data_IF_162031555561
#
_entry.id   IF_162031555561
#
_cell.length_a   1.000
_cell.length_b   1.000
_cell.length_c   1.000
_cell.angle_alpha   90.00
_cell.angle_beta   90.00
_cell.angle_gamma   90.00
#
_symmetry.space_group_name_H-M   'P 1'
#
loop_
_entity.id
_entity.type
_entity.pdbx_description
1 polymer ?
#
# COMPACT_ATOMS: atom_id res chain seq x y z
N UNK A 1 6.52 9.70 26.41
CA UNK A 1 5.30 9.44 24.98
C UNK A 1 6.53 8.47 24.48
N UNK A 2 6.03 6.95 24.57
CA UNK A 2 6.54 6.08 23.58
C UNK A 2 5.72 6.33 22.07
N UNK A 3 6.51 6.06 21.41
CA UNK A 3 6.39 5.77 19.81
C UNK A 3 6.59 4.38 19.55
N UNK A 4 6.14 3.48 18.88
CA UNK A 4 6.46 2.16 18.64
C UNK A 4 6.13 2.18 17.30
N UNK A 5 7.19 2.78 16.44
CA UNK A 5 7.06 2.73 14.49
C UNK A 5 6.65 1.36 14.21
N UNK A 6 5.48 0.98 13.34
CA UNK A 6 5.16 -0.54 13.42
C UNK A 6 5.04 0.08 11.42
N UNK A 7 5.82 -1.15 10.85
CA UNK A 7 5.99 -1.12 9.40
C UNK A 7 4.94 -2.73 9.05
N UNK A 8 4.37 -1.82 8.42
CA UNK A 8 3.49 -2.90 7.98
C UNK A 8 3.57 -2.97 6.11
N UNK A 9 4.21 -3.83 5.73
CA UNK A 9 4.32 -4.45 4.06
C UNK A 9 3.14 -5.21 3.95
N UNK A 10 2.38 -4.01 2.82
CA UNK A 10 1.21 -4.55 2.08
C UNK A 10 1.88 -5.18 0.32
N UNK A 11 1.69 -6.76 0.54
CA UNK A 11 2.15 -7.67 -0.43
C UNK A 11 2.63 -6.75 -1.61
N UNK A 12 4.12 -7.55 -1.92
CA UNK A 12 4.48 -7.12 -3.76
C UNK A 12 2.68 -8.14 -4.20
N UNK A 13 2.83 -7.70 -5.51
CA UNK A 13 2.07 -8.64 -6.55
C UNK A 13 2.89 -9.81 -7.04
N UNK A 14 2.24 -10.81 -6.07
CA UNK A 14 2.98 -12.40 -6.17
C UNK A 14 1.94 -12.87 -6.61
N UNK A 15 1.54 -13.82 -8.05
CA UNK A 15 1.06 -14.04 -8.96
C UNK A 15 0.99 -15.99 -8.11
N UNK A 16 -0.01 -16.46 -7.25
CA UNK A 16 0.16 -17.48 -6.15
C UNK A 16 -0.77 -18.08 -6.79
N UNK A 17 -0.80 -19.42 -7.75
CA UNK A 17 -2.09 -20.26 -8.40
C UNK A 17 -2.87 -20.72 -7.78
N UNK A 18 -3.89 -19.96 -7.94
CA UNK A 18 -5.51 -20.50 -7.26
C UNK A 18 -5.84 -22.08 -7.00
N UNK A 19 -5.50 -22.89 -7.87
CA UNK A 19 -5.58 -23.78 -7.83
C UNK A 19 -4.80 -24.64 -8.24
N UNK A 20 -4.19 -25.68 -7.68
CA UNK A 20 -3.10 -26.50 -8.59
C UNK A 20 -3.82 -28.00 -8.45
N UNK A 21 -4.96 -28.14 -9.33
CA UNK A 21 -5.40 -29.67 -9.86
C UNK A 21 -4.54 -30.38 -11.13
N UNK A 22 -3.92 -31.47 -10.33
CA UNK A 22 -2.78 -32.09 -11.35
C UNK A 22 -4.16 -32.59 -12.24
N UNK A 23 -4.58 -32.07 -12.88
CA UNK A 23 -5.91 -32.64 -14.33
C UNK A 23 -4.20 -33.30 -15.67
N UNK A 24 -3.76 -34.32 -15.47
CA UNK A 24 -2.96 -34.70 -16.39
C UNK A 24 -3.82 -35.23 -17.66
N UNK A 25 -4.05 -34.27 -18.53
CA UNK A 25 -4.76 -34.35 -19.80
C UNK A 25 -3.82 -34.57 -20.83
N UNK A 26 -2.33 -34.94 -20.89
CA UNK A 26 -1.58 -35.27 -21.61
C UNK A 26 -1.42 -36.53 -21.47
N UNK A 27 -1.55 -37.12 -22.49
CA UNK A 27 -0.94 -38.36 -23.50
C UNK A 27 0.80 -38.09 -23.60
N UNK A 28 1.37 -37.16 -23.20
CA UNK A 28 2.80 -37.20 -23.84
C UNK A 28 3.56 -36.83 -22.77
N UNK A 29 4.67 -37.47 -22.11
CA UNK A 29 5.40 -36.67 -21.02
C UNK A 29 6.45 -36.01 -20.91
N UNK A 30 6.27 -34.43 -21.60
CA UNK A 30 7.01 -33.45 -21.91
C UNK A 30 6.02 -31.98 -22.03
N UNK A 31 6.08 -31.35 -21.14
CA UNK A 31 7.21 -30.99 -19.99
C UNK A 31 5.98 -31.20 -18.51
N UNK A 32 6.55 -31.37 -17.41
CA UNK A 32 6.01 -31.91 -16.15
C UNK A 32 4.97 -30.55 -15.89
N UNK A 33 3.90 -30.28 -16.66
CA UNK A 33 3.49 -29.01 -16.19
C UNK A 33 1.62 -29.37 -15.99
N UNK A 34 1.43 -28.99 -14.97
CA UNK A 34 -0.43 -28.99 -14.83
C UNK A 34 -0.95 -27.99 -15.53
N UNK A 35 -1.74 -27.87 -16.18
CA UNK A 35 -3.10 -27.21 -16.37
C UNK A 35 -3.53 -25.88 -15.25
N UNK A 36 -3.02 -24.39 -15.48
CA UNK A 36 -2.92 -23.44 -14.44
C UNK A 36 -4.63 -23.23 -14.83
N UNK A 37 -5.60 -23.55 -14.25
CA UNK A 37 -6.83 -22.88 -14.71
C UNK A 37 -7.18 -21.78 -13.83
N UNK A 38 -6.19 -20.84 -13.69
CA UNK A 38 -6.17 -19.60 -12.84
C UNK A 38 -5.12 -19.20 -11.66
N UNK A 39 -4.85 -18.09 -11.98
CA UNK A 39 -3.70 -17.59 -11.44
C UNK A 39 -4.78 -16.83 -10.35
N UNK A 40 -4.56 -16.64 -8.88
CA UNK A 40 -4.74 -16.33 -7.57
C UNK A 40 -4.12 -14.98 -8.11
N UNK A 41 -4.96 -13.44 -8.12
CA UNK A 41 -3.75 -12.08 -7.65
C UNK A 41 -3.81 -12.10 -6.36
N UNK A 42 -2.85 -11.98 -5.51
CA UNK A 42 -2.17 -11.28 -4.42
C UNK A 42 -3.93 -10.67 -3.89
N UNK A 43 -3.94 -10.56 -2.82
CA UNK A 43 -5.19 -9.73 -1.83
C UNK A 43 -4.40 -8.45 -2.04
N UNK A 44 -5.06 -7.69 -2.64
CA UNK A 44 -4.43 -5.88 -2.84
C UNK A 44 -5.36 -5.33 -1.82
N UNK A 45 -5.79 -5.97 -0.61
CA UNK A 45 -6.57 -5.86 0.42
C UNK A 45 -5.63 -6.45 2.32
N UNK A 46 -4.92 -5.10 2.31
CA UNK A 46 -4.67 -5.25 3.91
C UNK A 46 -5.20 -4.96 5.04
N UNK A 47 -5.55 -5.35 6.51
CA UNK A 47 -5.50 -5.05 7.68
C UNK A 47 -4.87 -4.31 8.67
N UNK A 48 -4.91 -3.46 9.02
CA UNK A 48 -3.98 -2.82 10.10
C UNK A 48 -4.49 -1.90 11.39
N UNK A 49 -4.20 -2.41 12.52
CA UNK A 49 -5.20 -2.18 13.32
C UNK A 49 -3.67 -0.81 14.20
N UNK A 50 -4.44 0.18 14.60
CA UNK A 50 -4.30 1.09 15.66
C UNK A 50 -4.62 0.63 16.54
N UNK A 51 -3.73 0.41 17.48
CA UNK A 51 -4.00 -0.27 18.90
C UNK A 51 -3.70 1.23 19.92
N UNK A 52 -3.27 2.37 19.26
CA UNK A 52 -3.46 3.64 20.21
C UNK A 52 -4.21 4.17 20.73
N UNK A 53 -4.81 5.34 21.58
CA UNK A 53 -5.67 5.57 21.96
C UNK A 53 -6.34 7.03 21.34
N UNK A 54 -6.11 7.22 20.08
CA UNK A 54 -6.30 8.47 19.10
C UNK A 54 -5.92 8.12 17.83
N UNK A 55 -6.48 8.74 16.50
CA UNK A 55 -6.52 8.36 15.25
C UNK A 55 -5.19 9.13 14.99
N UNK A 56 -4.34 8.11 13.99
CA UNK A 56 -2.93 9.10 13.42
C UNK A 56 -2.83 9.01 12.12
N UNK A 57 -2.08 9.80 11.40
CA UNK A 57 -1.36 10.22 10.67
C UNK A 57 -0.38 8.60 9.71
N UNK A 58 -0.40 8.36 8.92
CA UNK A 58 0.83 7.80 8.21
C UNK A 58 1.60 8.05 7.60
N UNK A 59 2.66 7.59 7.19
CA UNK A 59 3.58 7.41 6.36
C UNK A 59 3.07 6.37 4.88
N UNK A 60 3.05 6.72 4.17
CA UNK A 60 2.20 6.04 3.13
C UNK A 60 3.69 5.92 1.57
N UNK A 61 4.03 4.55 1.23
CA UNK A 61 5.55 4.78 -0.30
C UNK A 61 5.03 4.36 -0.56
N UNK A 62 4.59 4.26 -1.91
CA UNK A 62 4.58 3.56 -3.32
C UNK A 62 5.67 3.43 -3.73
N UNK A 63 6.36 2.43 -4.35
CA UNK A 63 7.58 1.42 -5.05
C UNK A 63 6.84 1.14 -6.16
N UNK A 64 7.35 1.56 -7.47
CA UNK A 64 7.43 1.28 -8.57
C UNK A 64 8.42 -0.01 -8.59
N UNK A 65 8.29 -1.11 -9.25
CA UNK A 65 9.78 -2.53 -9.63
C UNK A 65 9.34 -2.41 -11.35
N UNK A 66 8.07 -1.73 -11.91
CA UNK A 66 7.99 -1.34 -13.00
C UNK A 66 7.33 -0.36 -13.74
N UNK A 67 7.18 0.06 -14.88
CA UNK A 67 6.39 1.09 -15.63
C UNK A 67 4.52 0.93 -14.63
N UNK A 68 4.00 1.82 -14.16
CA UNK A 68 3.01 2.22 -13.38
C UNK A 68 2.37 3.05 -13.82
N UNK A 69 0.99 3.60 -13.69
CA UNK A 69 0.32 4.76 -13.48
C UNK A 69 -0.67 5.12 -12.64
N UNK A 70 -0.67 6.22 -12.09
CA UNK A 70 -1.80 6.20 -10.95
C UNK A 70 -2.20 5.22 -9.99
N UNK A 71 -1.31 5.15 -8.90
CA UNK A 71 -1.16 4.66 -8.02
C UNK A 71 -2.02 5.55 -6.56
N UNK A 72 -2.69 4.79 -6.21
CA UNK A 72 -3.91 4.98 -5.01
C UNK A 72 -3.65 3.88 -3.70
N UNK A 73 -4.42 4.65 -2.84
CA UNK A 73 -4.64 3.39 -1.61
C UNK A 73 -5.99 4.35 -0.78
N UNK A 74 -7.06 3.12 -1.02
CA UNK A 74 -8.10 3.24 -0.32
C UNK A 74 -8.68 2.79 0.51
N UNK A 75 -9.16 3.50 1.59
CA UNK A 75 -9.61 3.19 2.88
C UNK A 75 -11.08 2.66 2.42
N UNK A 76 -10.94 1.22 2.55
CA UNK A 76 -12.15 0.64 2.42
C UNK A 76 -13.52 0.72 2.89
N UNK A 77 -13.08 1.08 4.49
CA UNK A 77 -14.46 0.92 5.13
C UNK A 77 -14.84 2.50 5.29
N UNK A 78 -14.50 3.13 4.93
CA UNK A 78 -14.51 4.62 4.53
C UNK A 78 -14.80 5.35 3.12
N UNK A 79 -14.74 4.57 2.15
CA UNK A 79 -14.55 4.72 1.15
C UNK A 79 -13.71 5.83 0.06
N UNK A 80 -12.94 6.29 1.60
CA UNK A 80 -11.86 7.48 0.87
C UNK A 80 -10.49 7.32 0.12
N UNK A 81 -9.85 7.82 -0.54
CA UNK A 81 -8.81 7.69 -1.41
C UNK A 81 -7.60 8.56 -1.17
N UNK A 82 -6.65 7.78 -1.37
CA UNK A 82 -5.65 8.87 -2.21
C UNK A 82 -4.96 8.35 -3.22
N UNK A 83 -4.83 9.31 -4.15
CA UNK A 83 -4.44 8.67 -5.55
C UNK A 83 -3.31 10.38 -5.83
N UNK A 84 -1.99 9.36 -6.99
CA UNK A 84 -0.92 10.22 -7.43
C UNK A 84 -1.23 10.15 -9.06
N UNK A 85 -1.73 11.17 -8.89
CA UNK A 85 -1.67 11.18 -10.78
C UNK A 85 -0.42 11.20 -11.64
N UNK A 86 0.33 10.31 -11.38
CA UNK A 86 1.64 10.19 -11.95
C UNK A 86 2.16 8.63 -12.73
N UNK A 87 2.86 8.71 -14.08
CA UNK A 87 3.22 7.75 -14.61
C UNK A 87 4.54 7.59 -13.40
N UNK A 88 5.13 6.46 -12.59
CA UNK A 88 6.12 5.84 -12.16
C UNK A 88 6.82 5.37 -13.11
N UNK A 89 8.17 5.67 -12.96
CA UNK A 89 9.45 4.45 -13.65
C UNK A 89 10.12 3.40 -12.36
N UNK A 90 10.64 2.40 -13.16
CA UNK A 90 10.92 1.12 -11.94
C UNK A 90 12.51 2.11 -11.52
N UNK A 91 11.83 1.31 -10.09
CA UNK A 91 12.64 2.16 -8.64
C UNK A 91 12.41 3.55 -8.23
N UNK A 92 11.40 4.17 -8.74
CA UNK A 92 10.87 5.23 -8.39
C UNK A 92 10.05 5.07 -7.33
N UNK A 93 10.17 6.25 -6.22
CA UNK A 93 9.44 6.08 -4.69
C UNK A 93 8.78 6.99 -4.59
N UNK A 94 7.49 7.09 -4.44
CA UNK A 94 6.83 8.06 -3.58
C UNK A 94 6.23 8.07 -2.15
N UNK A 95 6.44 9.06 -1.70
CA UNK A 95 6.49 8.86 0.22
C UNK A 95 5.65 10.28 0.29
N UNK A 96 4.48 9.81 1.06
CA UNK A 96 3.02 10.62 1.50
C UNK A 96 3.15 10.58 2.12
N UNK A 97 3.65 11.70 3.24
CA UNK A 97 2.88 12.01 4.95
C UNK A 97 2.02 12.42 5.05
N UNK A 98 0.62 12.01 5.63
CA UNK A 98 -0.61 12.66 5.99
C UNK A 98 -0.76 12.70 7.75
N UNK A 99 0.68 13.06 8.00
CA UNK A 99 0.70 13.73 9.73
C UNK A 99 -0.32 15.10 9.55
N UNK A 100 -0.65 15.14 10.48
CA UNK A 100 -1.05 16.81 10.61
C UNK A 100 -0.11 17.98 11.13
N UNK A 101 0.16 18.49 9.91
CA UNK A 101 1.29 19.69 10.11
C UNK A 101 2.32 19.44 9.36
N UNK A 102 2.89 18.05 8.79
CA UNK A 102 3.94 17.67 7.70
C UNK A 102 3.02 17.18 6.67
N UNK A 103 2.13 17.34 6.12
CA UNK A 103 1.46 17.09 4.71
C UNK A 103 2.58 17.50 3.89
N UNK A 104 3.09 16.18 2.84
CA UNK A 104 4.20 16.39 1.92
C UNK A 104 3.77 15.03 1.50
N UNK A 105 4.08 15.40 -0.10
CA UNK A 105 4.40 14.33 -0.87
C UNK A 105 5.67 14.43 -2.13
N UNK A 106 6.79 13.77 -1.48
CA UNK A 106 8.24 13.66 -1.97
C UNK A 106 8.34 12.45 -2.84
N UNK A 107 8.88 12.82 -4.24
CA UNK A 107 8.85 11.51 -5.03
C UNK A 107 10.77 11.04 -5.31
N UNK A 108 11.14 9.75 -4.97
CA UNK A 108 12.77 9.74 -5.65
C UNK A 108 12.83 8.71 -6.66
N UNK A 109 13.57 9.35 -7.35
CA UNK A 109 14.46 8.26 -8.57
C UNK A 109 15.51 9.01 -8.79
N UNK A 110 16.56 7.59 -8.57
CA UNK A 110 18.03 7.69 -8.96
C UNK A 110 18.77 8.61 -7.86
N UNK A 111 18.10 8.25 -6.66
CA UNK A 111 19.02 9.36 -6.04
C UNK A 111 18.46 10.67 -5.87
N UNK A 112 17.80 11.22 -6.81
CA UNK A 112 17.28 12.83 -6.80
C UNK A 112 15.74 12.77 -6.15
N UNK A 113 16.12 13.54 -5.14
CA UNK A 113 14.33 13.61 -4.41
C UNK A 113 13.62 15.01 -4.87
N UNK A 114 12.09 14.98 -5.30
CA UNK A 114 11.52 16.34 -5.79
C UNK A 114 10.44 16.17 -5.00
N UNK A 115 9.92 17.58 -4.94
CA UNK A 115 8.50 17.36 -4.93
C UNK A 115 7.20 17.16 -5.57
N UNK A 116 6.43 16.11 -5.18
CA UNK A 116 5.64 15.99 -6.09
C UNK A 116 3.80 16.07 -5.93
N UNK A 117 4.20 17.45 -5.14
CA UNK A 117 2.70 17.41 -4.52
C UNK A 117 1.71 17.97 -5.73
N UNK A 118 2.21 18.40 -6.70
CA UNK A 118 1.34 18.95 -7.93
C UNK A 118 0.23 18.07 -8.64
N UNK A 119 0.94 16.36 -8.57
CA UNK A 119 0.45 15.54 -8.67
C UNK A 119 -0.38 14.91 -7.73
N UNK A 120 -0.92 15.41 -6.92
CA UNK A 120 -1.56 14.73 -5.92
C UNK A 120 -3.33 14.86 -6.62
N UNK A 121 -4.06 13.67 -7.15
CA UNK A 121 -5.43 14.05 -7.55
C UNK A 121 -6.29 15.08 -6.60
N UNK A 122 -6.98 15.74 -7.27
CA UNK A 122 -7.88 16.68 -6.26
C UNK A 122 -8.54 16.59 -5.73
N UNK A 123 -9.42 15.33 -5.73
CA UNK A 123 -10.15 14.59 -4.84
C UNK A 123 -9.40 13.78 -3.46
N UNK A 124 -8.59 13.71 -3.71
CA UNK A 124 -7.88 12.63 -2.61
C UNK A 124 -7.91 13.30 -1.72
N UNK A 125 -8.61 12.32 -0.67
CA UNK A 125 -8.23 12.48 1.38
C UNK A 125 -6.52 12.29 2.12
N UNK A 126 -6.63 12.93 2.83
CA UNK A 126 -5.62 12.72 3.45
C UNK A 126 -6.02 11.80 4.69
N UNK A 127 -5.49 10.27 3.93
CA UNK A 127 -6.13 9.20 5.06
C UNK A 127 -5.59 9.30 6.13
N UNK A 128 -5.85 9.17 7.22
CA UNK A 128 -5.99 8.67 8.76
C UNK A 128 -6.11 7.29 9.21
N UNK A 129 -5.33 6.81 9.89
CA UNK A 129 -5.63 5.46 10.77
C UNK A 129 -6.46 6.03 11.75
N UNK A 130 -7.71 5.13 12.07
CA UNK A 130 -8.78 5.28 12.88
C UNK A 130 -8.40 4.20 14.17
N UNK A 131 -8.70 4.32 15.55
CA UNK A 131 -8.52 3.63 16.81
C UNK A 131 -9.07 2.25 16.07
N UNK A 132 -8.43 1.20 16.05
CA UNK A 132 -8.79 -0.13 15.63
C UNK A 132 -8.43 -0.63 14.91
N UNK A 133 -9.21 -1.21 13.88
CA UNK A 133 -9.16 -2.01 12.70
C UNK A 133 -9.19 -0.98 11.65
N UNK A 134 -8.47 -1.12 10.59
CA UNK A 134 -8.58 -0.19 9.50
C UNK A 134 -8.39 -1.08 7.98
N UNK A 135 -8.80 -0.79 7.49
CA UNK A 135 -9.03 -2.23 5.73
C UNK A 135 -8.15 -1.06 4.54
N UNK A 136 -7.64 -1.71 4.00
CA UNK A 136 -6.89 -0.45 2.96
C UNK A 136 -6.55 -1.43 1.40
N UNK A 137 -7.21 -0.84 0.58
CA UNK A 137 -7.01 -1.86 -0.97
C UNK A 137 -6.06 -0.80 -1.17
N UNK A 138 -4.92 -1.48 -2.24
CA UNK A 138 -4.47 -0.66 -3.02
C UNK A 138 -4.66 -0.62 -4.23
N UNK A 139 -4.56 0.14 -5.37
CA UNK A 139 -4.55 0.04 -6.85
C UNK A 139 -3.91 0.92 -7.42
N UNK A 140 -3.80 0.48 -8.48
CA UNK A 140 -2.99 1.95 -9.85
C UNK A 140 -3.90 1.90 -10.93
N UNK A 141 -4.26 2.85 -11.93
CA UNK A 141 -4.80 2.78 -12.73
C UNK A 141 -4.28 1.97 -13.86
N UNK A 142 -2.91 1.44 -14.30
CA UNK A 142 -2.41 1.20 -15.25
C UNK A 142 -1.16 0.36 -14.30
N UNK A 143 -0.97 -1.07 -14.92
CA UNK A 143 -0.27 -2.26 -14.40
C UNK A 143 0.16 -1.66 -12.37
N UNK A 144 -0.97 -1.85 -12.14
CA UNK A 144 -0.58 -2.78 -10.37
C UNK A 144 -0.16 -3.21 -10.13
N UNK A 145 0.39 -4.80 -10.96
CA UNK A 145 1.36 -5.67 -10.07
C UNK A 145 2.68 -5.20 -10.10
N UNK A 146 2.95 -3.96 -10.68
CA UNK A 146 4.26 -3.64 -10.19
C UNK A 146 4.46 -2.46 -9.20
N UNK A 147 3.25 -2.14 -8.66
CA UNK A 147 2.98 -1.21 -7.05
C UNK A 147 3.35 -2.22 -6.26
N UNK A 148 4.36 -1.51 -5.33
CA UNK A 148 4.54 -2.31 -3.91
C UNK A 148 4.02 -1.08 -2.79
N UNK A 149 3.85 -1.18 -1.78
CA UNK A 149 3.20 -0.47 -0.74
C UNK A 149 3.65 -0.72 0.41
N UNK A 150 4.38 0.76 1.08
CA UNK A 150 4.18 0.58 2.43
C UNK A 150 4.14 1.39 3.09
N UNK A 151 3.36 1.13 4.64
CA UNK A 151 2.93 2.12 5.49
C UNK A 151 3.53 1.65 6.45
N UNK A 152 3.53 3.53 7.27
CA UNK A 152 4.27 3.35 7.85
C UNK A 152 3.36 4.28 9.77
N UNK A 153 3.11 3.98 10.69
CA UNK A 153 2.95 4.94 11.23
C UNK A 153 3.24 4.68 12.73
N UNK A 154 2.99 5.20 13.65
CA UNK A 154 2.93 5.80 15.47
C UNK A 154 1.78 5.52 16.01
N UNK A 155 1.78 4.34 16.56
CA UNK A 155 0.59 4.13 17.63
C UNK A 155 0.56 5.26 18.64
N UNK A 156 -0.15 6.40 18.72
CA UNK A 156 0.03 7.00 20.73
C UNK A 156 -0.68 6.34 21.49
N UNK A 157 -0.61 6.71 22.86
CA UNK A 157 -1.14 7.01 23.88
C UNK A 157 -1.40 7.60 24.82
N UNK A 158 -2.57 7.82 25.20
CA UNK A 158 -2.89 9.27 26.05
C UNK A 158 -2.14 8.64 27.57
N UNK A 159 -1.10 9.83 28.23
CA UNK A 159 -0.87 9.14 29.03
C UNK A 159 -2.14 10.29 30.31
N UNK A 160 -2.47 9.48 31.27
CA UNK A 160 -2.96 10.02 31.80
C UNK A 160 -2.21 10.57 33.29
N UNK A 161 -1.57 11.42 33.54
CA UNK A 161 -0.91 12.20 34.44
C UNK A 161 -1.73 12.35 35.92
N UNK A 162 -1.31 11.40 36.39
CA UNK A 162 -2.51 11.48 38.05
C UNK A 162 -1.67 12.87 38.83
N UNK A 163 -2.47 13.55 38.59
CA UNK A 163 -1.93 14.38 39.62
C UNK A 163 -1.99 14.23 41.01
N UNK A 164 -1.22 13.77 41.89
CA UNK A 164 -1.25 13.73 43.43
C UNK A 164 -1.20 15.54 44.15
#
# INVERSE_FOLDING_TARGET
MFSEQVECKVAAASTIPMFHFPLIISKNPSPPGGVIFGLRQPSLIVAINNSGAVDVGMKIVFKANGTLYGPSLINVDTQKYFKVNKTMQAGEEIMIDTIIGEKKIQGTLNGMTSNYFKYRDLDSEWLQLKVGDNLFRYDADENVGNLEVYIYFNNKYLEVQECY
#
